data_IF_778907804343
#
_entry.id   IF_778907804343
#
_cell.length_a   1.000
_cell.length_b   1.000
_cell.length_c   1.000
_cell.angle_alpha   90.00
_cell.angle_beta   90.00
_cell.angle_gamma   90.00
#
_symmetry.space_group_name_H-M   'P 1'
#
loop_
_entity.id
_entity.type
_entity.pdbx_description
1 polymer ?
#
# COMPACT_ATOMS: atom_id res chain seq x y z
N UNK A 1 28.03 7.74 8.85
CA UNK A 1 28.12 6.87 9.76
C UNK A 1 26.66 5.54 8.68
N UNK A 2 26.90 4.56 7.98
CA UNK A 2 25.81 3.59 8.11
C UNK A 2 24.98 3.32 8.84
N UNK A 3 23.57 3.63 8.76
CA UNK A 3 22.35 3.69 9.80
C UNK A 3 22.39 2.13 9.79
N UNK A 4 21.88 1.76 11.35
CA UNK A 4 22.09 0.15 11.32
C UNK A 4 20.56 -0.15 11.01
N UNK A 5 20.33 -0.97 9.80
CA UNK A 5 18.91 -1.60 9.18
C UNK A 5 19.19 -2.73 10.61
N UNK A 6 18.05 -3.13 10.79
CA UNK A 6 17.37 -4.08 11.98
C UNK A 6 18.64 -5.78 12.49
N UNK A 7 18.76 -5.62 13.01
CA UNK A 7 20.11 -6.50 14.24
C UNK A 7 19.22 -8.03 13.26
N UNK A 8 20.77 -8.86 13.46
CA UNK A 8 20.87 -10.15 12.42
C UNK A 8 19.62 -11.08 12.91
N UNK A 9 18.91 -11.17 14.62
CA UNK A 9 18.07 -11.78 14.77
C UNK A 9 16.71 -11.01 13.90
N UNK A 10 16.40 -10.19 13.85
CA UNK A 10 15.42 -9.20 13.36
C UNK A 10 15.32 -9.59 12.13
N UNK A 11 16.24 -9.24 11.15
CA UNK A 11 16.39 -9.95 9.81
C UNK A 11 15.95 -11.69 9.39
N UNK A 12 16.18 -12.42 10.58
CA UNK A 12 16.22 -14.01 10.54
C UNK A 12 14.53 -14.33 10.65
N UNK A 13 14.32 -13.58 11.93
CA UNK A 13 12.79 -13.45 12.22
C UNK A 13 11.63 -13.05 11.09
N UNK A 14 12.08 -11.81 10.56
CA UNK A 14 11.39 -11.36 9.37
C UNK A 14 11.38 -11.94 7.85
N UNK A 15 12.67 -12.86 7.73
CA UNK A 15 13.08 -13.96 6.91
C UNK A 15 11.99 -15.24 6.84
N UNK A 16 11.97 -15.87 8.11
CA UNK A 16 10.79 -16.69 8.98
C UNK A 16 9.62 -17.11 8.12
N UNK A 17 8.99 -15.72 8.88
CA UNK A 17 7.44 -14.96 8.51
C UNK A 17 7.22 -14.94 7.34
N UNK A 18 7.72 -14.32 6.50
CA UNK A 18 7.83 -13.87 4.73
C UNK A 18 8.32 -15.17 4.01
N UNK A 19 7.18 -16.33 4.26
CA UNK A 19 6.87 -16.89 2.94
C UNK A 19 5.47 -16.32 2.45
N UNK A 20 6.44 -15.66 1.45
CA UNK A 20 5.17 -14.83 0.01
C UNK A 20 4.39 -13.62 0.48
N UNK A 21 4.41 -12.58 1.81
CA UNK A 21 4.07 -11.50 2.14
C UNK A 21 4.88 -10.39 1.53
N UNK A 22 4.59 -9.70 0.37
CA UNK A 22 5.27 -8.63 -0.42
C UNK A 22 4.80 -7.22 0.29
N UNK A 23 5.31 -6.63 0.74
CA UNK A 23 5.16 -5.00 1.22
C UNK A 23 4.88 -4.10 0.17
N UNK A 24 4.27 -3.66 0.05
CA UNK A 24 3.59 -2.23 -0.48
C UNK A 24 3.32 -1.04 0.47
N UNK A 25 4.34 -0.53 0.12
CA UNK A 25 4.51 1.25 0.53
C UNK A 25 3.36 1.99 -0.21
N UNK A 26 2.22 2.26 0.33
CA UNK A 26 1.68 3.48 -0.28
C UNK A 26 2.05 4.89 0.03
N UNK A 27 2.15 5.66 -1.23
CA UNK A 27 2.66 6.68 -1.34
C UNK A 27 1.89 7.75 -1.34
N UNK A 28 1.41 8.52 -0.07
CA UNK A 28 1.43 10.23 -0.24
C UNK A 28 2.58 10.36 -0.44
N UNK A 29 2.78 10.99 -1.80
CA UNK A 29 3.86 11.47 -2.61
C UNK A 29 5.42 10.76 -3.58
N UNK A 30 4.92 10.32 -4.40
CA UNK A 30 6.38 9.00 -4.85
C UNK A 30 7.11 9.44 -5.64
N UNK A 31 8.03 8.76 -5.55
CA UNK A 31 9.19 8.65 -6.15
C UNK A 31 10.00 7.37 -6.33
N UNK A 32 10.00 6.94 -7.42
CA UNK A 32 10.40 5.10 -7.55
C UNK A 32 11.94 5.07 -8.24
N UNK A 33 12.71 4.81 -7.28
CA UNK A 33 14.07 3.77 -7.69
C UNK A 33 14.25 3.00 -6.93
N UNK A 34 14.60 1.97 -8.33
CA UNK A 34 14.85 0.59 -7.79
C UNK A 34 16.26 0.43 -7.81
N UNK A 35 16.70 -0.80 -7.01
CA UNK A 35 18.07 -1.31 -6.92
C UNK A 35 17.86 -3.21 -7.30
N UNK A 36 18.05 -3.25 -8.37
CA UNK A 36 19.50 -4.28 -8.56
C UNK A 36 19.70 -4.62 -9.90
N UNK A 37 20.89 -4.83 -9.85
CA UNK A 37 22.05 -5.73 -10.98
C UNK A 37 21.52 -5.71 -11.97
N UNK A 38 21.89 -5.15 -13.19
CA UNK A 38 22.44 -5.05 -13.95
C UNK A 38 22.27 -3.94 -15.24
N UNK A 39 23.51 -3.49 -15.18
CA UNK A 39 23.76 -2.10 -16.11
C UNK A 39 24.89 -2.15 -16.96
N UNK A 40 24.82 -1.94 -18.23
CA UNK A 40 26.06 -1.45 -19.23
C UNK A 40 25.04 -0.21 -19.04
N UNK A 41 25.88 1.09 -19.40
CA UNK A 41 25.34 2.29 -18.88
C UNK A 41 25.07 3.02 -20.39
N UNK A 42 24.16 3.84 -20.16
CA UNK A 42 24.01 5.09 -21.27
C UNK A 42 23.69 6.10 -20.59
N UNK A 43 24.31 7.43 -20.58
CA UNK A 43 24.37 8.57 -19.83
C UNK A 43 22.60 9.69 -20.27
N UNK A 44 22.14 10.48 -19.34
CA UNK A 44 21.62 11.62 -19.52
C UNK A 44 20.39 11.74 -20.08
N UNK A 45 19.21 12.32 -19.54
CA UNK A 45 18.73 13.54 -19.55
C UNK A 45 18.24 14.37 -18.21
N UNK A 46 18.61 16.01 -18.47
CA UNK A 46 17.95 16.84 -17.30
C UNK A 46 16.29 16.96 -17.80
N UNK A 47 16.07 17.63 -16.34
CA UNK A 47 14.94 18.65 -16.45
C UNK A 47 13.90 18.84 -16.56
N UNK A 48 12.67 18.81 -15.72
CA UNK A 48 11.81 19.97 -15.96
C UNK A 48 10.53 19.84 -15.03
N UNK A 49 10.49 20.99 -14.30
CA UNK A 49 9.05 21.60 -13.71
C UNK A 49 8.05 22.11 -14.50
N UNK A 50 7.02 21.80 -14.61
CA UNK A 50 5.93 22.95 -14.58
C UNK A 50 4.38 22.31 -14.36
N UNK A 51 3.59 23.37 -13.25
CA UNK A 51 2.53 24.17 -13.76
C UNK A 51 1.05 23.34 -12.92
N UNK A 52 0.26 23.66 -12.49
CA UNK A 52 -0.85 23.47 -11.82
C UNK A 52 -2.27 23.46 -12.65
N UNK A 53 -3.71 23.19 -11.86
CA UNK A 53 -4.62 23.38 -12.50
C UNK A 53 -4.98 22.69 -13.49
N UNK A 54 -6.12 21.54 -13.31
CA UNK A 54 -7.59 21.89 -13.43
C UNK A 54 -8.51 20.88 -12.65
N UNK A 55 -9.81 21.06 -12.29
CA UNK A 55 -10.30 20.24 -11.32
C UNK A 55 -11.95 20.31 -12.34
N UNK A 56 -12.73 19.77 -12.56
CA UNK A 56 -14.14 19.59 -13.58
C UNK A 56 -14.07 19.77 -14.71
N UNK A 57 -14.65 17.87 -15.04
CA UNK A 57 -16.29 17.94 -16.14
C UNK A 57 -16.46 16.09 -16.43
N UNK A 58 -16.79 15.69 -15.19
CA UNK A 58 -17.66 14.36 -15.95
C UNK A 58 -18.97 14.58 -17.09
N UNK A 59 -19.02 14.37 -18.07
CA UNK A 59 -20.07 14.02 -18.86
C UNK A 59 -19.58 12.74 -19.81
N UNK A 60 -20.53 11.85 -18.71
CA UNK A 60 -21.14 10.78 -19.65
C UNK A 60 -21.70 10.50 -20.77
N UNK A 61 -20.99 9.93 -21.62
CA UNK A 61 -21.84 9.83 -23.08
C UNK A 61 -22.21 7.93 -23.15
N UNK A 62 -23.79 7.84 -22.75
CA UNK A 62 -24.11 6.13 -23.29
C UNK A 62 -24.63 6.02 -24.29
N UNK A 63 -24.20 5.26 -25.17
CA UNK A 63 -24.99 4.89 -26.60
C UNK A 63 -24.99 3.42 -26.10
N UNK A 64 -26.15 3.11 -25.98
CA UNK A 64 -27.02 1.59 -26.74
C UNK A 64 -27.00 1.29 -27.97
N UNK A 65 -26.40 -0.36 -28.23
CA UNK A 65 -27.13 -0.36 -29.54
C UNK A 65 -27.65 -1.90 -29.06
N UNK A 66 -29.01 -2.07 -29.84
CA UNK A 66 -30.14 -3.16 -29.68
C UNK A 66 -29.84 -4.29 -30.70
N UNK A 67 -30.37 -5.28 -30.88
CA UNK A 67 -30.31 -6.45 -31.73
C UNK A 67 -31.06 -5.91 -33.07
N UNK A 68 -30.82 -6.99 -34.11
CA UNK A 68 -31.50 -7.14 -35.03
C UNK A 68 -30.58 -7.73 -36.54
N UNK A 69 -30.97 -8.49 -37.19
CA UNK A 69 -31.86 -10.02 -37.65
C UNK A 69 -31.26 -10.85 -38.28
N UNK A 70 -31.81 -11.41 -37.99
CA UNK A 70 -31.44 -13.08 -38.76
C UNK A 70 -32.00 -12.84 -40.46
N UNK A 71 -31.29 -13.99 -41.31
CA UNK A 71 -31.83 -14.18 -42.12
C UNK A 71 -31.36 -15.22 -42.68
N UNK A 72 -32.30 -16.07 -43.77
CA UNK A 72 -32.41 -17.39 -44.41
C UNK A 72 -31.75 -16.97 -45.23
N UNK A 73 -31.10 -18.44 -46.19
CA UNK A 73 -30.74 -18.50 -47.34
C UNK A 73 -30.54 -20.33 -47.78
N UNK A 74 -31.72 -20.62 -48.27
CA UNK A 74 -31.90 -22.22 -48.81
C UNK A 74 -30.98 -22.32 -50.15
N UNK A 75 -29.88 -23.18 -49.95
CA UNK A 75 -29.96 -24.23 -51.78
C UNK A 75 -28.87 -25.50 -50.95
N UNK A 76 -28.96 -26.31 -51.69
CA UNK A 76 -28.60 -28.04 -51.46
C UNK A 76 -29.07 -28.11 -52.96
N UNK A 77 -28.16 -29.55 -53.32
CA UNK A 77 -27.21 -29.92 -53.36
C UNK A 77 -26.35 -30.52 -53.86
N UNK A 78 -25.32 -30.67 -54.63
CA UNK A 78 -24.05 -31.11 -55.52
C UNK A 78 -22.66 -31.05 -55.96
N UNK A 79 -21.53 -32.16 -54.83
CA UNK A 79 -20.54 -32.91 -55.15
C UNK A 79 -19.45 -31.76 -56.40
N UNK A 80 -18.26 -31.50 -55.26
CA UNK A 80 -16.88 -31.37 -55.47
C UNK A 80 -16.20 -31.61 -54.09
N UNK A 81 -14.96 -32.16 -54.26
CA UNK A 81 -14.67 -33.83 -53.72
C UNK A 81 -13.93 -33.23 -52.20
N UNK A 82 -13.34 -34.45 -51.44
CA UNK A 82 -12.46 -34.70 -50.29
C UNK A 82 -11.34 -34.69 -50.96
N UNK A 83 -10.27 -33.64 -50.53
CA UNK A 83 -9.01 -33.54 -50.48
C UNK A 83 -8.52 -33.92 -49.00
N UNK A 84 -7.59 -35.02 -48.84
CA UNK A 84 -7.16 -34.97 -47.64
C UNK A 84 -6.20 -34.22 -46.55
N UNK A 85 -6.48 -34.50 -45.24
CA UNK A 85 -5.36 -34.42 -44.07
C UNK A 85 -4.03 -33.67 -44.59
N UNK A 86 -4.34 -32.95 -44.49
CA UNK A 86 -3.07 -32.13 -44.67
C UNK A 86 -2.64 -31.32 -42.86
N UNK A 87 -1.93 -31.19 -42.20
CA UNK A 87 -1.79 -30.98 -40.89
C UNK A 87 -2.22 -29.41 -40.55
N UNK A 88 -3.17 -29.61 -39.71
CA UNK A 88 -3.35 -28.69 -39.11
C UNK A 88 -2.17 -28.15 -37.86
N UNK A 89 -1.74 -27.19 -38.42
CA UNK A 89 -0.38 -26.00 -37.71
C UNK A 89 -0.54 -26.51 -36.44
N UNK A 90 -0.40 -26.83 -35.38
CA UNK A 90 -0.36 -26.91 -34.13
C UNK A 90 -0.27 -25.34 -33.35
N UNK A 91 -0.75 -24.23 -33.72
CA UNK A 91 -0.30 -22.88 -33.18
C UNK A 91 -0.28 -23.41 -31.61
N UNK A 92 0.78 -23.78 -30.99
CA UNK A 92 1.46 -23.62 -29.49
C UNK A 92 1.55 -22.19 -29.63
N UNK A 93 0.86 -21.26 -28.47
CA UNK A 93 1.33 -20.84 -27.43
C UNK A 93 2.27 -20.49 -27.11
N UNK A 94 3.50 -20.60 -27.16
CA UNK A 94 4.62 -20.49 -26.68
C UNK A 94 4.20 -19.45 -25.14
N UNK A 95 3.76 -20.42 -24.34
CA UNK A 95 3.93 -19.51 -22.64
C UNK A 95 5.38 -19.37 -22.11
N UNK A 96 5.84 -18.45 -22.15
CA UNK A 96 6.21 -17.81 -21.22
C UNK A 96 6.93 -16.23 -21.83
N UNK A 97 6.13 -15.59 -21.40
CA UNK A 97 6.48 -14.13 -20.72
C UNK A 97 6.15 -14.33 -19.07
N UNK A 98 7.13 -14.21 -18.43
CA UNK A 98 7.06 -14.55 -16.99
C UNK A 98 6.25 -13.67 -16.36
N UNK A 99 5.04 -13.77 -16.96
CA UNK A 99 3.85 -12.50 -16.24
C UNK A 99 3.88 -12.64 -14.82
N UNK A 100 4.74 -11.28 -14.47
CA UNK A 100 4.42 -11.08 -12.77
C UNK A 100 3.20 -10.84 -12.19
N UNK A 101 2.66 -11.97 -11.45
CA UNK A 101 1.29 -12.12 -10.56
C UNK A 101 0.92 -10.25 -10.80
N UNK A 102 1.38 -9.28 -9.91
CA UNK A 102 1.24 -8.24 -9.64
C UNK A 102 0.51 -7.73 -10.77
N UNK A 103 1.30 -7.53 -11.85
CA UNK A 103 0.60 -6.84 -12.57
C UNK A 103 -0.44 -6.81 -13.64
N UNK A 104 -0.92 -8.02 -13.07
CA UNK A 104 -2.55 -8.80 -14.00
C UNK A 104 -3.94 -8.97 -12.68
N UNK A 105 -3.22 -8.84 -11.21
CA UNK A 105 -4.10 -8.77 -9.97
C UNK A 105 -5.21 -8.26 -10.10
N UNK A 106 -6.05 -8.66 -9.64
CA UNK A 106 -7.88 -7.81 -9.21
C UNK A 106 -7.59 -7.72 -7.16
N UNK A 107 -6.86 -6.51 -7.45
CA UNK A 107 -6.81 -5.88 -5.87
C UNK A 107 -8.12 -5.98 -5.19
N UNK A 108 -8.72 -6.27 -4.04
CA UNK A 108 -9.34 -5.85 -3.18
C UNK A 108 -8.97 -5.53 -1.55
N UNK A 109 -9.46 -3.60 -1.48
CA UNK A 109 -8.78 -3.13 -0.47
C UNK A 109 -9.52 -3.00 1.15
N UNK A 110 -9.49 -3.47 2.08
CA UNK A 110 -10.10 -3.88 3.39
C UNK A 110 -9.84 -2.79 4.13
N UNK A 111 -10.83 -1.53 4.35
CA UNK A 111 -10.80 -1.15 5.82
C UNK A 111 -11.42 -1.35 7.11
N UNK A 112 -10.51 -2.54 7.52
CA UNK A 112 -10.96 -3.41 8.67
C UNK A 112 -11.49 -3.19 9.49
N UNK A 113 -12.22 -1.70 10.47
CA UNK A 113 -12.83 -1.16 11.12
C UNK A 113 -14.09 -0.48 10.68
N UNK A 114 -14.38 -0.72 9.39
CA UNK A 114 -16.24 -0.68 8.64
C UNK A 114 -16.53 -2.09 7.88
N UNK A 115 -15.65 -3.13 8.31
CA UNK A 115 -15.26 -4.58 6.98
C UNK A 115 -16.95 -5.46 7.47
N UNK A 116 -16.71 -5.84 8.91
CA UNK A 116 -17.18 -6.70 9.75
C UNK A 116 -16.68 -7.07 11.03
N UNK A 117 -17.38 -6.72 12.01
CA UNK A 117 -17.40 -7.32 13.13
C UNK A 117 -18.05 -8.58 13.55
N UNK A 118 -16.78 -8.95 14.33
CA UNK A 118 -17.27 -10.76 14.52
C UNK A 118 -17.55 -11.11 15.97
N UNK A 119 -17.14 -10.11 16.94
CA UNK A 119 -17.24 -10.07 18.66
C UNK A 119 -18.67 -9.08 18.89
N UNK A 120 -19.01 -8.38 18.54
CA UNK A 120 -19.94 -7.72 18.76
C UNK A 120 -19.93 -6.15 19.14
N UNK A 121 -18.60 -5.86 18.82
CA UNK A 121 -18.39 -4.58 19.64
C UNK A 121 -18.54 -3.60 18.51
N UNK A 122 -18.67 -3.76 17.79
CA UNK A 122 -19.01 -2.54 16.48
C UNK A 122 -17.93 -2.13 15.56
N UNK A 123 -16.89 -2.61 15.67
CA UNK A 123 -16.01 -2.19 14.83
C UNK A 123 -15.42 -3.90 14.50
N UNK A 124 -15.05 -3.54 12.74
CA UNK A 124 -14.71 -4.86 12.36
C UNK A 124 -12.98 -5.30 12.28
N UNK A 125 -13.01 -6.32 12.60
CA UNK A 125 -11.72 -7.27 12.99
C UNK A 125 -11.11 -8.44 11.83
N UNK A 126 -10.14 -8.96 12.04
CA UNK A 126 -9.55 -9.93 11.84
C UNK A 126 -10.34 -10.71 11.31
N UNK A 127 -11.10 -11.48 12.49
CA UNK A 127 -11.80 -12.54 12.38
C UNK A 127 -13.58 -12.57 11.68
N UNK A 128 -13.78 -11.22 11.26
CA UNK A 128 -14.47 -11.18 10.39
C UNK A 128 -14.01 -10.85 8.95
N UNK A 129 -12.70 -10.21 8.80
CA UNK A 129 -12.59 -10.68 7.34
C UNK A 129 -11.96 -12.04 6.72
N UNK A 130 -11.82 -12.69 8.09
CA UNK A 130 -11.39 -14.20 7.58
C UNK A 130 -12.92 -14.90 6.84
N UNK A 131 -14.07 -14.69 7.95
CA UNK A 131 -15.39 -14.94 7.53
C UNK A 131 -16.00 -14.63 6.06
N UNK A 132 -15.35 -13.77 5.64
CA UNK A 132 -15.65 -13.05 4.60
C UNK A 132 -14.82 -13.59 2.96
N UNK A 133 -13.54 -14.10 3.10
CA UNK A 133 -12.68 -14.51 2.41
C UNK A 133 -13.17 -14.93 1.21
N UNK A 134 -14.34 -15.95 1.52
CA UNK A 134 -15.26 -16.79 0.43
C UNK A 134 -15.87 -15.77 -0.86
N UNK A 135 -16.59 -14.92 0.04
CA UNK A 135 -17.02 -13.57 -0.52
C UNK A 135 -16.29 -12.85 -1.66
N UNK A 136 -15.08 -12.39 -0.78
CA UNK A 136 -14.40 -11.75 -1.76
C UNK A 136 -13.24 -12.42 -2.63
N UNK A 137 -13.08 -13.63 -3.03
CA UNK A 137 -12.87 -14.62 -4.01
C UNK A 137 -13.88 -15.18 -5.20
N UNK A 138 -15.45 -14.99 -4.32
CA UNK A 138 -16.67 -14.70 -5.54
C UNK A 138 -16.58 -13.67 -6.32
N UNK A 139 -16.47 -12.50 -5.83
CA UNK A 139 -15.97 -11.38 -6.70
C UNK A 139 -15.56 -11.74 -7.36
N UNK A 140 -13.88 -12.37 -7.57
CA UNK A 140 -12.99 -12.12 -8.23
C UNK A 140 -11.67 -11.76 -8.22
N UNK A 141 -11.26 -11.26 -6.55
CA UNK A 141 -10.08 -11.32 -6.46
C UNK A 141 -8.62 -11.97 -6.74
N UNK A 142 -7.50 -11.56 -6.51
CA UNK A 142 -6.44 -12.48 -6.30
C UNK A 142 -5.70 -11.83 -5.27
N UNK A 143 -5.84 -10.76 -4.59
CA UNK A 143 -5.36 -9.98 -3.63
C UNK A 143 -6.21 -9.32 -2.88
N UNK A 144 -6.03 -9.50 -1.70
CA UNK A 144 -6.62 -8.67 -0.60
C UNK A 144 -5.40 -7.93 0.03
N UNK A 145 -5.94 -6.15 0.13
CA UNK A 145 -4.79 -5.25 0.82
C UNK A 145 -5.67 -4.67 1.82
N UNK A 146 -5.21 -4.66 3.40
CA UNK A 146 -5.31 -4.20 4.53
C UNK A 146 -5.03 -2.99 4.25
N UNK A 147 -5.82 -2.25 4.82
CA UNK A 147 -5.57 -0.81 5.99
C UNK A 147 -4.83 -1.16 6.72
N UNK A 148 -4.08 -0.21 7.67
CA UNK A 148 -3.19 -0.36 8.95
C UNK A 148 -4.25 -1.12 10.46
N UNK A 149 -3.70 -2.49 10.55
CA UNK A 149 -3.83 -2.71 12.17
C UNK A 149 -3.11 -3.06 12.75
N UNK A 150 -2.03 -1.62 12.99
CA UNK A 150 -0.59 -2.02 14.02
C UNK A 150 -1.52 -1.27 15.05
N UNK A 151 -0.47 -1.43 15.87
CA UNK A 151 -0.90 -0.84 17.40
C UNK A 151 -0.82 0.81 16.72
N UNK A 152 -1.49 1.62 16.92
CA UNK A 152 -1.55 2.96 17.43
C UNK A 152 -2.55 3.61 18.40
N UNK A 153 -2.31 5.15 18.54
CA UNK A 153 -2.91 5.95 18.98
C UNK A 153 -4.33 6.19 18.39
N UNK A 154 -4.52 5.95 17.68
CA UNK A 154 -5.82 6.14 16.62
C UNK A 154 -6.42 7.26 16.35
N UNK A 155 -5.20 8.34 16.16
CA UNK A 155 -5.53 9.67 16.20
C UNK A 155 -6.11 9.60 14.38
N UNK A 156 -5.47 8.85 13.39
CA UNK A 156 -5.76 9.01 12.07
C UNK A 156 -5.86 7.85 11.40
N UNK A 157 -7.34 6.86 12.64
CA UNK A 157 -8.08 5.68 12.16
C UNK A 157 -6.62 3.98 12.07
N UNK A 158 -5.53 4.66 12.83
CA UNK A 158 -4.53 3.39 12.17
C UNK A 158 -3.17 4.00 11.84
N UNK A 159 -3.23 4.95 11.04
CA UNK A 159 -1.97 5.23 9.95
C UNK A 159 -0.88 6.15 11.16
N UNK A 160 -1.23 6.35 12.20
CA UNK A 160 -0.25 6.93 13.25
C UNK A 160 0.17 5.70 14.01
N UNK A 161 1.53 5.17 13.89
CA UNK A 161 1.68 3.62 14.24
C UNK A 161 2.67 4.31 15.27
N UNK A 162 2.05 3.41 16.44
CA UNK A 162 3.16 3.51 17.61
C UNK A 162 3.92 2.29 18.02
N UNK A 163 3.50 1.21 17.25
CA UNK A 163 4.50 -0.18 17.37
C UNK A 163 3.95 -1.09 15.99
N UNK A 164 5.42 -0.86 14.90
CA UNK A 164 4.94 -1.84 13.83
C UNK A 164 5.12 -3.26 13.95
N UNK A 165 5.44 -4.00 15.00
CA UNK A 165 5.50 -5.14 15.36
C UNK A 165 4.44 -5.78 16.02
N UNK A 166 3.35 -5.01 16.38
CA UNK A 166 1.98 -5.37 17.38
C UNK A 166 0.55 -4.92 16.36
N UNK A 167 -0.17 -5.96 16.81
CA UNK A 167 -1.99 -5.63 16.22
C UNK A 167 -2.67 -4.67 17.05
N UNK A 168 -3.76 -3.74 16.76
CA UNK A 168 -4.30 -2.78 17.59
C UNK A 168 -5.43 -3.81 18.48
N UNK A 169 -5.53 -4.27 19.51
CA UNK A 169 -6.79 -4.98 20.18
C UNK A 169 -7.99 -5.37 19.69
N UNK A 170 -8.61 -3.98 19.12
CA UNK A 170 -9.73 -4.02 19.03
C UNK A 170 -9.93 -4.55 17.28
N UNK A 171 -8.52 -5.21 16.41
CA UNK A 171 -8.77 -5.86 15.43
C UNK A 171 -8.18 -7.16 16.16
N UNK A 172 -7.41 -7.89 16.88
CA UNK A 172 -7.26 -8.87 17.10
C UNK A 172 -5.83 -9.00 17.78
N UNK A 173 -5.16 -10.53 17.32
CA UNK A 173 -3.49 -10.64 17.70
C UNK A 173 -2.79 -11.12 16.75
N UNK A 174 -1.61 -10.86 17.26
CA UNK A 174 -0.69 -11.58 15.68
C UNK A 174 -1.17 -13.40 15.55
N UNK A 175 -1.80 -13.58 16.27
CA UNK A 175 -2.47 -15.59 15.85
C UNK A 175 -3.41 -15.61 14.73
N UNK A 176 -4.56 -14.39 14.73
CA UNK A 176 -5.22 -13.82 14.12
C UNK A 176 -4.53 -13.31 12.83
N UNK A 177 -3.86 -12.78 12.85
CA UNK A 177 -2.72 -12.15 11.51
C UNK A 177 -2.41 -13.81 10.85
N UNK A 178 -1.75 -14.62 11.56
CA UNK A 178 -1.30 -15.58 10.86
C UNK A 178 -2.59 -16.64 10.61
N UNK A 179 -3.75 -17.01 10.96
CA UNK A 179 -4.83 -17.20 10.56
C UNK A 179 -5.10 -16.78 9.12
N UNK A 180 -5.38 -15.21 8.97
CA UNK A 180 -5.85 -14.60 8.09
C UNK A 180 -4.87 -15.46 7.03
N UNK A 181 -3.59 -15.09 6.98
CA UNK A 181 -2.45 -15.23 5.50
C UNK A 181 -2.52 -16.72 5.53
N UNK A 182 -2.73 -17.71 6.50
CA UNK A 182 -2.95 -19.26 5.62
C UNK A 182 -4.90 -19.24 5.26
N UNK A 183 -5.47 -18.49 5.70
CA UNK A 183 -6.69 -18.48 4.72
C UNK A 183 -6.96 -17.83 3.84
N UNK A 184 -6.09 -16.75 3.42
CA UNK A 184 -6.08 -16.35 2.18
C UNK A 184 -5.27 -17.03 1.29
N UNK A 185 -4.16 -17.76 1.51
CA UNK A 185 -3.51 -18.78 0.98
C UNK A 185 -4.27 -19.81 0.79
N UNK A 186 -4.98 -20.30 1.50
CA UNK A 186 -5.55 -21.41 1.04
C UNK A 186 -6.98 -21.53 -0.05
N UNK A 187 -7.13 -20.38 -0.50
CA UNK A 187 -7.93 -19.74 -1.37
C UNK A 187 -7.43 -19.46 -2.56
N UNK A 188 -5.94 -19.79 -2.73
CA UNK A 188 -5.06 -19.09 -3.73
C UNK A 188 -5.01 -17.63 -3.72
N UNK A 189 -5.78 -16.75 -2.79
CA UNK A 189 -5.17 -15.44 -3.27
C UNK A 189 -4.27 -15.01 -2.26
N UNK A 190 -3.89 -13.56 -2.70
CA UNK A 190 -3.05 -12.99 -2.01
C UNK A 190 -3.26 -12.09 -1.21
N UNK A 191 -2.00 -11.69 -0.29
CA UNK A 191 -2.67 -10.56 1.01
C UNK A 191 -1.64 -9.40 1.34
N UNK A 192 -1.62 -8.06 1.10
CA UNK A 192 -0.84 -7.20 1.35
C UNK A 192 -1.37 -6.56 2.80
N UNK A 193 -0.72 -5.93 3.36
CA UNK A 193 -0.25 -4.91 4.37
C UNK A 193 -0.13 -3.44 4.07
N UNK A 194 -1.22 -2.88 4.40
CA UNK A 194 -0.54 -0.91 4.41
C UNK A 194 0.56 -0.77 5.42
N UNK A 195 1.80 0.06 4.97
CA UNK A 195 2.80 0.39 5.65
C UNK A 195 3.36 1.59 5.70
N UNK A 196 3.10 2.01 7.23
CA UNK A 196 3.06 3.43 7.02
C UNK A 196 4.54 4.10 7.17
N UNK A 197 5.73 4.33 6.58
CA UNK A 197 6.97 4.62 6.86
C UNK A 197 7.19 5.75 6.80
N UNK A 198 6.56 6.30 6.79
CA UNK A 198 6.39 8.28 5.87
C UNK A 198 6.88 9.44 7.75
N UNK A 199 5.56 8.55 8.71
CA UNK A 199 6.00 9.32 9.78
C UNK A 199 5.38 7.92 11.04
N UNK A 200 5.51 8.28 12.00
CA UNK A 200 5.09 7.72 13.03
C UNK A 200 4.28 8.09 14.19
N UNK A 201 3.48 7.55 15.44
CA UNK A 201 2.70 8.42 16.21
C UNK A 201 4.00 8.69 16.63
N UNK A 202 3.60 9.84 17.75
CA UNK A 202 4.15 10.72 18.79
C UNK A 202 3.83 9.78 19.63
N UNK A 203 3.57 9.32 19.64
CA UNK A 203 3.34 8.04 21.37
C UNK A 203 4.53 6.84 20.69
N UNK A 204 4.84 6.81 19.74
CA UNK A 204 6.06 5.59 19.15
C UNK A 204 7.30 5.68 20.10
N UNK A 205 7.75 4.54 19.99
CA UNK A 205 8.87 4.75 21.25
C UNK A 205 9.96 5.98 20.86
N UNK A 206 10.64 5.53 19.34
CA UNK A 206 10.93 6.53 18.66
C UNK A 206 10.81 7.99 18.73
N UNK A 207 9.83 8.84 18.39
CA UNK A 207 9.29 9.80 18.53
C UNK A 207 9.81 10.40 20.26
N UNK A 208 9.62 9.60 20.64
CA UNK A 208 9.51 9.90 22.46
C UNK A 208 11.11 9.54 22.97
N UNK A 209 12.29 8.75 22.14
CA UNK A 209 13.50 9.24 23.08
C UNK A 209 13.90 10.32 21.76
N UNK A 210 13.71 10.77 20.43
CA UNK A 210 13.81 11.53 20.32
C UNK A 210 13.97 12.80 20.25
N UNK A 211 12.51 13.19 20.97
CA UNK A 211 11.94 14.16 21.60
C UNK A 211 12.86 14.75 23.14
N UNK A 212 12.86 13.52 23.60
CA UNK A 212 13.58 13.89 25.19
C UNK A 212 15.30 14.72 25.32
N UNK A 213 15.87 15.04 23.99
CA UNK A 213 17.12 15.78 23.95
C UNK A 213 17.37 15.62 22.78
N UNK A 214 18.30 17.01 22.28
CA UNK A 214 18.85 17.34 21.27
C UNK A 214 20.08 16.36 20.78
N UNK A 215 20.38 16.20 21.95
CA UNK A 215 22.08 14.76 21.84
C UNK A 215 21.37 13.44 22.08
N UNK A 216 20.13 12.97 22.22
CA UNK A 216 19.80 11.39 22.03
C UNK A 216 20.33 10.78 20.43
N UNK A 217 20.60 9.32 20.64
CA UNK A 217 20.87 8.99 19.45
C UNK A 217 20.07 8.97 18.46
N UNK A 218 18.58 8.73 18.97
CA UNK A 218 17.24 9.06 17.90
C UNK A 218 17.49 10.48 17.78
N UNK A 219 17.93 11.54 17.85
CA UNK A 219 17.67 12.66 17.70
C UNK A 219 17.20 13.02 15.74
N UNK A 220 18.36 12.68 15.44
CA UNK A 220 18.25 12.59 14.27
C UNK A 220 17.64 11.62 13.25
N UNK A 221 16.22 10.75 13.89
CA UNK A 221 15.69 9.90 13.10
C UNK A 221 14.14 10.83 12.49
N UNK A 222 14.05 12.03 13.13
CA UNK A 222 12.74 12.88 12.74
C UNK A 222 13.33 14.14 12.58
N UNK A 223 11.96 14.83 11.56
CA UNK A 223 12.68 15.85 10.96
C UNK A 223 12.78 17.23 12.25
N UNK A 224 13.70 17.74 12.33
CA UNK A 224 14.07 18.55 13.66
C UNK A 224 14.35 19.89 13.01
N UNK A 225 13.60 21.00 13.02
CA UNK A 225 14.57 22.46 13.18
C UNK A 225 14.28 23.60 13.56
N UNK A 226 15.24 24.22 13.98
CA UNK A 226 15.08 25.78 14.70
C UNK A 226 14.10 26.62 14.00
N UNK A 227 13.12 27.58 14.46
CA UNK A 227 12.63 28.75 14.30
C UNK A 227 13.51 29.31 13.14
N UNK A 228 12.87 30.30 12.96
CA UNK A 228 13.56 31.34 11.99
C UNK A 228 13.56 33.01 13.17
N UNK A 229 14.27 33.84 12.93
CA UNK A 229 14.32 35.36 14.03
C UNK A 229 12.75 35.54 14.13
N UNK A 230 12.58 36.50 15.20
CA UNK A 230 11.20 36.51 15.56
C UNK A 230 9.98 35.65 15.66
N UNK A 231 10.73 34.47 16.25
CA UNK A 231 9.37 33.09 16.50
C UNK A 231 9.00 32.31 15.57
N UNK A 232 9.10 32.93 14.41
CA UNK A 232 8.56 32.04 13.23
C UNK A 232 9.04 31.05 12.53
N UNK A 233 8.03 30.14 11.96
CA UNK A 233 8.51 28.76 11.93
C UNK A 233 9.49 28.52 11.05
N UNK A 234 10.15 26.79 10.73
CA UNK A 234 11.45 27.18 9.72
C UNK A 234 11.03 27.25 8.55
N UNK A 235 9.59 26.82 7.82
CA UNK A 235 9.13 27.64 6.16
C UNK A 235 7.50 27.87 6.31
N UNK A 236 6.83 28.20 5.07
CA UNK A 236 5.78 28.23 4.77
C UNK A 236 5.11 26.97 4.49
N UNK A 237 5.78 25.53 4.91
CA UNK A 237 4.95 24.01 4.39
C UNK A 237 3.79 24.10 5.46
N UNK A 238 2.61 23.40 4.96
CA UNK A 238 1.71 23.51 5.27
C UNK A 238 1.23 22.04 6.06
N UNK A 239 0.35 21.52 6.52
CA UNK A 239 0.17 20.10 6.94
C UNK A 239 -1.27 19.66 5.70
N UNK A 240 -1.60 18.95 5.49
CA UNK A 240 -2.38 18.19 4.56
C UNK A 240 -3.62 18.14 5.52
N UNK A 241 -3.81 17.85 6.27
CA UNK A 241 -4.84 17.90 7.28
C UNK A 241 -5.39 19.52 8.23
N UNK A 242 -4.39 20.33 7.77
CA UNK A 242 -4.97 21.83 7.91
C UNK A 242 -3.59 22.65 9.04
N UNK A 243 -3.51 24.09 8.21
CA UNK A 243 -2.40 24.25 9.14
C UNK A 243 -0.85 24.44 9.08
N UNK A 244 0.01 24.36 9.76
CA UNK A 244 1.00 24.30 9.87
C UNK A 244 1.98 22.94 9.33
N UNK A 245 2.45 22.58 8.69
CA UNK A 245 3.55 21.40 9.00
C UNK A 245 4.89 21.30 10.00
N UNK A 246 4.44 22.50 11.14
CA UNK A 246 5.09 22.34 11.44
C UNK A 246 4.89 22.76 13.17
N UNK A 247 5.32 21.32 14.07
CA UNK A 247 4.71 21.77 15.48
C UNK A 247 6.23 22.10 16.57
N UNK A 248 5.72 23.19 17.50
CA UNK A 248 6.81 23.79 18.30
C UNK A 248 7.01 22.65 19.70
N UNK A 249 7.93 22.56 19.73
CA UNK A 249 8.41 21.12 21.06
C UNK A 249 9.38 22.47 21.64
N UNK A 250 8.43 22.73 23.15
CA UNK A 250 9.01 23.54 24.40
C UNK A 250 10.31 23.10 24.73
N UNK A 251 10.17 21.50 25.03
CA UNK A 251 11.67 20.77 25.76
C UNK A 251 12.62 20.76 25.05
N UNK A 252 12.80 21.25 23.73
CA UNK A 252 13.90 21.15 23.27
C UNK A 252 13.89 22.59 22.39
N UNK A 253 13.35 23.50 22.31
CA UNK A 253 13.16 24.66 21.52
C UNK A 253 13.60 24.38 20.01
N UNK A 254 12.63 23.78 19.69
CA UNK A 254 12.97 23.11 17.85
C UNK A 254 11.23 22.53 17.71
N UNK A 255 11.28 23.19 16.26
CA UNK A 255 10.23 22.58 15.99
C UNK A 255 10.02 21.10 14.86
N UNK A 256 9.29 20.41 14.98
CA UNK A 256 9.38 19.06 14.27
C UNK A 256 8.26 19.18 13.25
N UNK A 257 8.65 18.32 11.98
CA UNK A 257 7.70 18.24 10.88
C UNK A 257 6.72 17.35 10.96
N UNK A 258 5.77 17.63 10.59
CA UNK A 258 4.54 16.59 10.60
C UNK A 258 3.69 16.70 9.02
N UNK A 259 3.26 16.42 8.24
CA UNK A 259 2.87 16.67 7.11
C UNK A 259 1.08 16.23 6.98
N UNK A 260 0.72 15.08 8.49
CA UNK A 260 -0.39 15.11 8.92
C UNK A 260 -0.99 15.90 10.08
N UNK A 261 -1.31 15.06 10.46
CA UNK A 261 -1.86 15.42 12.47
C UNK A 261 0.02 15.73 13.16
N UNK A 262 -0.75 16.24 13.73
CA UNK A 262 0.70 16.96 14.66
C UNK A 262 0.93 15.47 15.87
N UNK A 263 0.43 14.48 15.73
CA UNK A 263 0.41 13.39 16.57
C UNK A 263 1.50 12.42 15.24
N UNK A 264 1.47 12.82 13.93
CA UNK A 264 2.15 11.71 13.24
C UNK A 264 3.66 12.66 12.66
N UNK A 265 4.62 12.73 13.40
CA UNK A 265 6.04 13.43 13.42
C UNK A 265 6.55 12.59 12.31
N UNK A 266 7.08 12.90 11.48
CA UNK A 266 7.25 12.68 10.20
C UNK A 266 9.09 12.33 10.01
N UNK A 267 9.09 11.14 9.91
CA UNK A 267 11.10 10.67 10.07
C UNK A 267 11.80 11.13 8.92
N UNK A 268 12.91 11.45 9.54
CA UNK A 268 14.36 11.66 8.45
C UNK A 268 15.11 10.59 8.01
N UNK A 269 14.11 10.14 6.55
CA UNK A 269 14.67 9.01 5.52
C UNK A 269 16.44 9.67 5.14
#
# INVERSE_FOLDING_TARGET
MKKPFLSGAEKQRAKQLVGSVEIQQTHQQTVMTKVDDDIQLCPNVDDQQTSTRNILSTKLFYSSFSHNNMSTVTENPSTIPKPESTMKSSFHPTTDVRRKWWKESIAYQIYPRSFQDSNGDGIGDIQGIIQRLDHIKDLGADLIWICPIYKSANDDNGYDISDYQDIMDVFGTMEDVDELIKQVHARNMRIIFDLVLNHTSDEHPWFIESRSSRINPKRDWYVWRDGQSGGLRPNNWESIFNGSAWEYDKETDQYYLHLFSRKMPDVNW
#
